data_IF_858974343436
#
_entry.id   IF_858974343436
#
_cell.length_a   1.000
_cell.length_b   1.000
_cell.length_c   1.000
_cell.angle_alpha   90.00
_cell.angle_beta   90.00
_cell.angle_gamma   90.00
#
_symmetry.space_group_name_H-M   'P 1'
#
loop_
_entity.id
_entity.type
_entity.pdbx_description
1 polymer ?
#
# COMPACT_ATOMS: atom_id res chain seq x y z
N UNK A 1 34.34 -40.34 -50.62
CA UNK A 1 34.27 -41.49 -50.13
C UNK A 1 33.55 -41.23 -48.63
N UNK A 2 32.74 -41.85 -48.25
CA UNK A 2 31.81 -42.28 -47.41
C UNK A 2 32.33 -42.48 -46.03
N UNK A 3 31.66 -42.55 -44.82
CA UNK A 3 31.52 -42.67 -43.72
C UNK A 3 31.03 -41.41 -42.43
N UNK A 4 30.18 -40.97 -41.87
CA UNK A 4 29.20 -41.99 -41.15
C UNK A 4 29.05 -41.62 -40.05
N UNK A 5 27.89 -40.86 -39.72
CA UNK A 5 27.05 -41.18 -38.00
C UNK A 5 27.83 -41.68 -36.55
N UNK A 6 27.44 -40.79 -35.93
CA UNK A 6 27.59 -41.61 -34.44
C UNK A 6 26.45 -40.45 -33.49
N UNK A 7 25.04 -41.13 -33.53
CA UNK A 7 24.11 -40.76 -32.52
C UNK A 7 24.45 -40.78 -31.42
N UNK A 8 24.83 -39.60 -30.49
CA UNK A 8 24.67 -40.13 -28.78
C UNK A 8 23.50 -39.38 -28.11
N UNK A 9 22.67 -40.42 -28.14
CA UNK A 9 21.39 -40.37 -27.22
C UNK A 9 21.92 -40.08 -25.84
N UNK A 10 21.69 -38.51 -25.62
CA UNK A 10 21.66 -38.39 -23.67
C UNK A 10 20.38 -38.33 -23.12
N UNK A 11 20.37 -39.21 -22.08
CA UNK A 11 19.39 -39.83 -21.09
C UNK A 11 18.92 -38.94 -20.70
N UNK A 12 17.06 -38.03 -20.27
CA UNK A 12 16.27 -36.98 -19.86
C UNK A 12 16.69 -38.52 -18.34
N UNK A 13 17.01 -37.49 -17.30
CA UNK A 13 17.18 -37.91 -15.82
C UNK A 13 16.04 -37.02 -15.17
N UNK A 14 15.00 -37.75 -14.88
CA UNK A 14 13.57 -37.03 -14.15
C UNK A 14 14.28 -36.42 -13.08
N UNK A 15 14.54 -34.88 -12.74
CA UNK A 15 14.58 -34.44 -11.53
C UNK A 15 13.48 -34.18 -10.66
N UNK A 16 13.52 -35.08 -9.59
CA UNK A 16 11.88 -35.00 -9.17
C UNK A 16 11.69 -34.07 -8.23
N UNK A 17 11.08 -33.29 -8.28
CA UNK A 17 9.57 -31.92 -7.81
C UNK A 17 9.58 -32.30 -6.31
N UNK A 18 10.68 -31.10 -5.63
CA UNK A 18 10.78 -30.95 -4.16
C UNK A 18 9.04 -29.84 -4.21
N UNK A 19 8.31 -30.61 -3.43
CA UNK A 19 7.60 -29.42 -2.89
C UNK A 19 7.78 -27.92 -2.36
N UNK A 20 7.31 -27.15 -3.18
CA UNK A 20 7.32 -25.46 -2.18
C UNK A 20 6.79 -25.87 -0.73
N UNK A 21 7.59 -25.19 0.43
CA UNK A 21 7.81 -24.89 1.52
C UNK A 21 6.95 -24.18 1.75
N UNK A 22 5.31 -24.50 2.38
CA UNK A 22 4.37 -23.46 2.38
C UNK A 22 4.65 -22.57 3.75
N UNK A 23 4.44 -21.52 3.18
CA UNK A 23 4.42 -20.06 3.96
C UNK A 23 3.68 -20.01 5.52
N UNK A 24 4.02 -20.60 6.07
CA UNK A 24 3.74 -20.27 7.92
C UNK A 24 3.89 -18.87 8.51
N UNK A 25 4.21 -18.42 7.40
CA UNK A 25 5.15 -16.85 8.09
C UNK A 25 3.49 -15.76 8.05
N UNK A 26 2.24 -16.00 7.36
CA UNK A 26 1.38 -15.28 7.15
C UNK A 26 0.16 -15.33 8.19
N UNK A 27 0.24 -16.30 8.87
CA UNK A 27 -0.84 -16.65 9.86
C UNK A 27 -0.88 -15.79 11.54
N UNK A 28 0.69 -15.13 11.67
CA UNK A 28 0.61 -13.99 12.56
C UNK A 28 -0.21 -12.72 13.03
N UNK A 29 -0.56 -12.50 11.76
CA UNK A 29 -0.93 -11.03 11.47
C UNK A 29 -2.60 -10.64 11.92
N UNK A 30 -3.39 -11.82 11.78
CA UNK A 30 -4.82 -11.49 11.88
C UNK A 30 -5.41 -11.85 13.00
N UNK A 31 -4.27 -12.61 14.00
CA UNK A 31 -5.45 -12.94 15.76
C UNK A 31 -5.78 -12.12 16.44
N UNK A 32 -5.33 -10.56 16.51
CA UNK A 32 -5.41 -9.50 17.21
C UNK A 32 -6.95 -8.68 16.72
N UNK A 33 -7.43 -8.86 15.98
CA UNK A 33 -8.89 -8.53 15.43
C UNK A 33 -10.07 -9.01 15.52
N UNK A 34 -9.63 -10.25 16.28
CA UNK A 34 -10.93 -11.24 16.82
C UNK A 34 -11.39 -10.39 18.66
N UNK A 35 -10.92 -9.71 18.72
CA UNK A 35 -11.77 -9.41 20.33
C UNK A 35 -11.85 -7.87 21.07
N UNK A 36 -12.49 -7.49 20.00
CA UNK A 36 -12.91 -6.20 20.52
C UNK A 36 -14.50 -6.16 20.85
N UNK A 37 -15.25 -6.50 22.15
CA UNK A 37 -16.51 -6.81 22.74
C UNK A 37 -16.46 -5.51 22.89
N UNK A 38 -17.50 -5.05 22.05
CA UNK A 38 -18.26 -3.37 22.24
C UNK A 38 -19.12 -3.50 23.57
N UNK A 39 -18.53 -3.08 24.62
CA UNK A 39 -19.53 -3.16 25.84
C UNK A 39 -21.13 -3.05 25.92
N UNK A 40 -22.27 -3.17 25.87
CA UNK A 40 -23.76 -3.36 25.97
C UNK A 40 -23.89 -1.97 26.50
N UNK A 41 -24.38 -0.62 26.62
CA UNK A 41 -24.61 0.16 27.44
C UNK A 41 -25.80 -0.34 28.34
N UNK A 42 -26.50 0.01 29.88
CA UNK A 42 -27.19 -0.56 30.87
C UNK A 42 -28.41 0.58 30.44
N UNK A 43 -29.46 0.29 30.85
CA UNK A 43 -30.90 0.90 30.74
C UNK A 43 -30.67 1.66 31.47
N UNK A 44 -31.10 3.20 31.80
CA UNK A 44 -31.59 3.93 32.61
C UNK A 44 -32.43 4.56 32.46
N UNK A 45 -33.54 4.51 33.89
CA UNK A 45 -34.92 4.82 33.92
C UNK A 45 -35.19 6.59 33.56
N UNK A 46 -36.54 6.27 33.67
CA UNK A 46 -37.15 8.21 33.57
C UNK A 46 -36.96 8.71 34.73
N UNK A 47 -37.11 9.83 34.67
CA UNK A 47 -37.69 10.91 35.43
C UNK A 47 -38.05 12.41 35.00
N UNK A 48 -39.01 13.28 34.92
CA UNK A 48 -39.87 14.07 34.09
C UNK A 48 -39.31 15.73 34.50
N UNK A 49 -39.32 16.12 33.22
CA UNK A 49 -39.03 17.81 32.80
C UNK A 49 -39.25 18.44 33.94
N UNK A 50 -38.75 19.80 33.95
CA UNK A 50 -39.92 20.74 32.98
C UNK A 50 -38.61 21.86 32.26
N UNK A 51 -39.18 22.68 30.91
CA UNK A 51 -38.91 23.70 30.33
C UNK A 51 -37.76 24.71 30.91
N UNK A 52 -36.45 24.81 29.51
CA UNK A 52 -36.53 26.51 29.82
C UNK A 52 -36.01 25.81 28.00
N UNK A 53 -36.62 27.20 27.39
CA UNK A 53 -36.42 27.35 26.14
C UNK A 53 -34.76 28.06 26.08
N UNK A 54 -33.62 27.28 25.66
CA UNK A 54 -32.55 28.15 25.11
C UNK A 54 -31.93 27.16 23.65
N UNK A 55 -31.91 28.24 22.49
CA UNK A 55 -31.42 27.93 21.80
C UNK A 55 -30.19 26.78 21.79
N UNK A 56 -30.50 25.59 21.64
CA UNK A 56 -29.45 24.96 21.16
C UNK A 56 -28.67 24.94 19.57
N UNK A 57 -27.40 25.40 20.27
CA UNK A 57 -26.24 25.02 19.30
C UNK A 57 -26.31 24.10 18.89
N UNK A 58 -26.51 23.12 18.04
CA UNK A 58 -26.00 21.92 17.18
C UNK A 58 -24.71 22.48 17.11
N UNK A 59 -23.94 21.77 18.13
CA UNK A 59 -22.71 21.14 18.37
C UNK A 59 -23.02 19.54 17.54
N UNK A 60 -22.44 19.71 16.07
CA UNK A 60 -22.30 19.05 15.11
C UNK A 60 -20.93 18.23 16.29
N UNK A 61 -21.56 16.76 16.73
CA UNK A 61 -20.64 16.27 17.53
C UNK A 61 -19.93 15.38 16.31
N UNK A 62 -19.25 15.33 16.12
CA UNK A 62 -17.67 14.63 14.97
C UNK A 62 -17.71 13.53 16.02
N UNK A 63 -18.64 12.67 15.83
CA UNK A 63 -18.14 11.50 15.85
C UNK A 63 -16.77 10.87 15.25
N UNK A 64 -15.69 11.63 15.89
CA UNK A 64 -14.20 10.99 15.38
C UNK A 64 -14.47 9.03 14.97
N UNK A 65 -14.72 8.61 13.96
CA UNK A 65 -14.17 7.13 14.21
C UNK A 65 -12.78 7.18 14.48
N UNK A 66 -12.58 5.79 15.33
CA UNK A 66 -11.05 6.33 15.80
C UNK A 66 -10.35 5.37 14.85
N UNK A 67 -9.41 6.31 14.65
CA UNK A 67 -8.09 5.97 13.50
C UNK A 67 -7.38 4.74 14.29
N UNK A 68 -7.36 4.00 13.25
CA UNK A 68 -6.64 2.21 13.89
C UNK A 68 -4.72 2.85 13.26
N UNK A 69 -3.83 2.44 13.99
CA UNK A 69 -2.55 2.28 13.60
C UNK A 69 -2.45 1.22 13.31
N UNK A 70 -1.28 0.92 12.41
CA UNK A 70 -1.08 -0.49 12.36
C UNK A 70 0.21 -0.65 12.86
N UNK A 71 0.00 -2.16 14.11
CA UNK A 71 0.92 -2.03 15.07
C UNK A 71 1.98 -2.94 14.76
N UNK A 72 2.07 -3.21 13.35
CA UNK A 72 3.80 -3.63 12.99
C UNK A 72 4.38 -2.58 11.70
N UNK A 73 3.31 -1.41 11.33
CA UNK A 73 3.43 -0.51 10.66
C UNK A 73 3.41 1.12 11.07
N UNK A 74 4.19 1.85 11.70
CA UNK A 74 3.42 3.04 12.51
C UNK A 74 3.29 3.89 11.65
N UNK A 75 3.93 3.89 10.41
CA UNK A 75 3.35 4.97 9.25
C UNK A 75 2.36 4.33 8.39
N UNK A 76 1.35 3.64 8.77
CA UNK A 76 -0.19 2.81 8.10
C UNK A 76 -1.38 3.11 8.70
N UNK A 77 -2.34 3.90 8.28
CA UNK A 77 -3.57 4.11 9.65
C UNK A 77 -4.98 3.72 8.60
N UNK A 78 -5.02 3.13 9.20
CA UNK A 78 -6.72 2.46 8.39
C UNK A 78 -8.08 3.42 9.04
N UNK A 79 -8.97 4.10 8.34
CA UNK A 79 -9.53 5.04 8.35
C UNK A 79 -11.09 4.35 8.19
N UNK A 80 -11.36 3.87 9.04
CA UNK A 80 -13.23 3.05 8.93
C UNK A 80 -14.12 4.13 7.98
N UNK A 81 -14.44 3.94 7.28
CA UNK A 81 -15.45 5.02 6.03
C UNK A 81 -16.25 3.97 5.14
N UNK A 82 -17.57 4.42 4.77
CA UNK A 82 -18.73 3.91 4.10
C UNK A 82 -18.50 4.89 2.46
N UNK A 83 -18.52 3.43 1.57
CA UNK A 83 -18.75 3.47 -0.07
C UNK A 83 -20.27 3.08 -0.33
N UNK A 84 -21.09 4.31 -0.68
CA UNK A 84 -22.08 3.70 -1.14
C UNK A 84 -22.59 2.36 -1.99
N UNK A 85 -21.70 1.89 -2.46
CA UNK A 85 -22.03 1.01 -3.13
C UNK A 85 -21.74 -0.07 -2.53
N UNK A 86 -20.29 -0.42 -1.62
CA UNK A 86 -19.94 -0.94 -1.78
C UNK A 86 -20.06 -1.84 0.32
N UNK A 87 -20.44 -0.63 1.14
CA UNK A 87 -20.75 -0.33 2.39
C UNK A 87 -20.03 -0.30 3.43
N UNK A 88 -19.44 -0.96 4.37
CA UNK A 88 -17.88 -0.25 5.08
C UNK A 88 -17.05 -0.75 5.01
N UNK A 89 -15.75 0.24 5.23
CA UNK A 89 -14.99 -0.21 4.42
C UNK A 89 -13.78 -0.01 5.30
N UNK A 90 -12.56 0.22 5.17
CA UNK A 90 -11.14 0.69 5.82
C UNK A 90 -10.57 1.02 4.63
N UNK A 91 -10.65 2.40 4.67
CA UNK A 91 -9.61 3.21 4.00
C UNK A 91 -8.05 3.29 4.25
N UNK A 92 -7.17 3.03 3.54
CA UNK A 92 -5.70 2.17 3.90
C UNK A 92 -5.06 3.80 3.38
N UNK A 93 -4.57 4.55 4.43
CA UNK A 93 -3.86 6.17 4.14
C UNK A 93 -2.18 5.40 4.94
N UNK A 94 -1.51 6.70 4.37
CA UNK A 94 0.05 7.33 5.07
C UNK A 94 -0.13 8.16 5.78
N UNK A 95 -1.50 9.00 5.84
CA UNK A 95 -1.54 9.82 7.07
C UNK A 95 -2.63 9.62 8.44
N UNK A 96 -2.06 10.22 9.41
CA UNK A 96 -3.10 9.90 10.63
C UNK A 96 -4.55 10.75 10.64
N UNK A 97 -4.20 11.71 9.88
CA UNK A 97 -5.86 12.30 9.39
C UNK A 97 -6.60 11.55 8.62
N UNK A 98 -7.69 11.80 9.35
CA UNK A 98 -8.71 11.50 7.91
C UNK A 98 -9.01 11.81 6.71
N UNK A 99 -9.37 11.11 5.58
CA UNK A 99 -9.04 11.66 4.28
C UNK A 99 -10.52 12.32 4.26
N UNK A 100 -10.57 13.57 3.58
CA UNK A 100 -11.94 14.83 3.08
C UNK A 100 -12.64 14.39 3.03
N UNK A 101 -12.51 12.86 1.98
CA UNK A 101 -13.74 12.50 0.92
C UNK A 101 -13.52 10.82 0.80
N UNK A 102 -13.79 10.00 0.88
CA UNK A 102 -13.78 8.62 0.98
C UNK A 102 -13.17 8.50 -0.13
N UNK A 103 -12.94 9.16 -1.12
CA UNK A 103 -12.15 8.75 -2.34
C UNK A 103 -11.12 9.67 -2.49
N UNK A 104 -10.75 10.43 -1.44
CA UNK A 104 -9.18 11.32 -1.57
C UNK A 104 -8.68 10.72 -2.04
N UNK A 105 -7.51 11.42 -2.50
CA UNK A 105 -6.02 10.93 -3.00
C UNK A 105 -5.59 11.07 -2.47
N UNK A 106 -5.85 10.82 -1.34
CA UNK A 106 -4.88 10.50 0.04
C UNK A 106 -4.85 9.03 0.38
N UNK A 107 -6.10 8.66 -0.03
CA UNK A 107 -6.72 7.06 0.46
C UNK A 107 -5.32 6.22 -0.54
N UNK A 108 -4.64 5.04 -0.07
CA UNK A 108 -3.95 4.32 -0.94
C UNK A 108 -4.83 3.42 -1.38
N UNK A 109 -5.99 2.77 -0.89
CA UNK A 109 -6.75 1.77 -1.68
C UNK A 109 -8.10 1.18 -0.59
N UNK A 110 -8.92 0.60 -0.46
CA UNK A 110 -10.03 0.02 0.29
C UNK A 110 -9.66 -1.31 0.84
N UNK A 111 -9.98 -1.41 1.79
CA UNK A 111 -10.22 -3.29 1.98
C UNK A 111 -11.77 -2.96 2.84
N UNK A 112 -11.98 -4.07 2.38
CA UNK A 112 -13.82 -4.21 2.21
C UNK A 112 -13.65 -4.28 4.30
N UNK A 113 -14.32 -4.46 5.31
CA UNK A 113 -14.70 -4.48 6.50
C UNK A 113 -15.33 -5.96 7.14
N UNK A 114 -16.36 -6.42 5.70
CA UNK A 114 -17.07 -7.31 6.18
C UNK A 114 -17.05 -8.28 4.62
N UNK A 115 -16.86 -9.70 4.45
CA UNK A 115 -16.93 -10.55 3.11
C UNK A 115 -18.56 -10.04 2.97
N UNK A 116 -19.15 -9.78 1.95
CA UNK A 116 -20.58 -10.62 1.79
C UNK A 116 -20.55 -11.58 1.34
N UNK A 117 -21.04 -12.82 2.34
CA UNK A 117 -21.82 -13.93 1.93
C UNK A 117 -20.98 -15.16 2.06
N UNK A 118 -20.01 -14.86 2.84
CA UNK A 118 -19.09 -16.25 3.71
C UNK A 118 -19.25 -15.85 5.68
N UNK A 119 -19.65 -16.02 6.62
CA UNK A 119 -19.88 -15.78 7.31
C UNK A 119 -18.77 -15.74 8.47
N UNK A 120 -17.90 -16.41 7.96
CA UNK A 120 -16.09 -16.54 8.32
C UNK A 120 -15.58 -16.42 7.68
N UNK A 121 -15.39 -16.01 6.63
CA UNK A 121 -14.35 -15.77 5.43
C UNK A 121 -13.38 -13.38 6.02
N UNK A 122 -12.54 -13.83 6.51
CA UNK A 122 -11.82 -12.82 7.19
C UNK A 122 -11.27 -12.04 5.61
N UNK A 123 -11.61 -10.93 5.25
CA UNK A 123 -11.14 -9.94 4.22
C UNK A 123 -9.81 -9.83 4.21
N UNK A 124 -8.62 -10.40 3.41
CA UNK A 124 -7.66 -10.53 2.90
C UNK A 124 -7.45 -9.24 2.53
N UNK A 125 -5.58 -9.34 1.94
CA UNK A 125 -4.84 -8.11 1.26
C UNK A 125 -5.30 -8.22 0.13
N UNK A 126 -5.69 -9.42 -0.38
CA UNK A 126 -5.96 -10.03 -2.09
C UNK A 126 -7.57 -9.41 -2.38
N UNK A 127 -8.32 -9.23 -1.58
CA UNK A 127 -9.80 -8.20 -1.59
C UNK A 127 -9.43 -6.52 -1.20
N UNK A 128 -8.22 -6.12 -1.51
CA UNK A 128 -7.46 -4.78 -1.44
C UNK A 128 -7.65 -3.97 -2.90
N UNK A 129 -8.61 -3.19 -2.93
CA UNK A 129 -8.99 -1.99 -4.15
C UNK A 129 -8.39 -0.71 -4.19
N UNK A 130 -7.27 -1.44 -5.13
CA UNK A 130 -6.55 0.07 -5.33
C UNK A 130 -6.91 1.57 -5.76
N UNK A 131 -6.67 2.87 -5.47
CA UNK A 131 -7.02 4.01 -5.73
C UNK A 131 -5.83 4.30 -6.69
N UNK A 132 -6.91 4.84 -8.50
CA UNK A 132 -6.08 5.14 -9.29
C UNK A 132 -5.75 6.67 -9.03
N UNK A 133 -6.34 7.41 -8.16
CA UNK A 133 -5.86 8.56 -7.72
C UNK A 133 -4.48 8.77 -6.90
N UNK A 134 -4.32 8.41 -5.88
CA UNK A 134 -3.21 8.11 -4.90
C UNK A 134 -1.95 7.24 -5.87
N UNK A 135 -2.17 6.52 -6.27
CA UNK A 135 -1.29 5.57 -7.70
C UNK A 135 -0.35 6.79 -8.53
N UNK A 136 -1.60 8.22 -9.11
CA UNK A 136 -0.52 9.21 -10.29
C UNK A 136 -0.14 9.73 -8.70
N UNK A 137 -0.27 9.91 -8.20
CA UNK A 137 0.61 11.21 -6.83
C UNK A 137 1.44 10.44 -6.39
N UNK A 138 1.51 9.35 -6.22
CA UNK A 138 2.55 8.20 -5.59
C UNK A 138 3.96 8.18 -6.82
N UNK A 139 3.16 8.18 -8.16
CA UNK A 139 4.29 8.09 -8.76
C UNK A 139 4.72 9.46 -9.13
N UNK A 140 4.05 10.93 -9.02
CA UNK A 140 4.53 12.13 -9.14
C UNK A 140 5.07 12.25 -7.94
N UNK A 141 5.00 12.02 -6.42
CA UNK A 141 5.73 12.31 -5.71
C UNK A 141 7.37 11.54 -5.50
N UNK A 142 7.46 10.16 -6.22
CA UNK A 142 8.48 9.86 -6.47
C UNK A 142 9.76 10.18 -7.51
N UNK A 143 8.90 10.49 -8.74
CA UNK A 143 9.80 11.65 -9.76
C UNK A 143 10.02 12.60 -9.58
N UNK A 144 9.18 13.41 -8.65
CA UNK A 144 10.05 14.96 -7.65
C UNK A 144 10.99 14.13 -6.91
N UNK A 145 10.74 13.65 -5.83
CA UNK A 145 11.75 12.89 -5.28
C UNK A 145 13.27 12.62 -6.01
N UNK A 146 13.09 11.90 -6.73
CA UNK A 146 14.33 11.14 -7.41
C UNK A 146 15.16 12.34 -8.15
N UNK A 147 14.14 13.75 -8.48
CA UNK A 147 14.76 14.88 -9.27
C UNK A 147 15.60 15.89 -8.15
N UNK A 148 14.88 15.54 -6.82
CA UNK A 148 15.45 17.25 -5.41
C UNK A 148 16.63 15.89 -4.80
N UNK A 149 16.60 14.30 -5.37
CA UNK A 149 17.44 13.78 -4.85
C UNK A 149 17.68 13.70 -3.70
N UNK A 150 16.64 13.50 -2.97
CA UNK A 150 15.89 12.97 -1.22
C UNK A 150 16.47 12.05 -0.19
N UNK A 151 16.57 11.09 -1.43
CA UNK A 151 17.49 9.72 -1.06
C UNK A 151 18.58 9.70 -1.40
N UNK A 152 19.39 9.17 -0.82
CA UNK A 152 21.03 8.89 -0.94
C UNK A 152 21.27 6.82 -1.51
N UNK A 153 20.43 6.47 -1.25
CA UNK A 153 19.97 4.79 -1.69
C UNK A 153 20.02 4.93 -3.15
N UNK A 154 19.16 5.92 -3.79
CA UNK A 154 18.82 6.07 -5.03
C UNK A 154 19.97 6.56 -5.88
N UNK A 155 21.13 7.78 -5.15
CA UNK A 155 21.91 8.72 -5.76
C UNK A 155 23.44 7.46 -5.67
N UNK A 156 23.31 6.43 -4.74
CA UNK A 156 24.44 5.53 -4.50
C UNK A 156 23.88 4.24 -5.81
N UNK A 157 23.18 4.18 -5.79
CA UNK A 157 22.58 2.98 -6.85
C UNK A 157 22.97 3.56 -8.43
N UNK A 158 22.49 4.60 -8.90
CA UNK A 158 22.88 5.37 -9.90
C UNK A 158 24.34 5.77 -9.93
N UNK A 159 25.41 5.71 -9.13
CA UNK A 159 27.13 5.76 -8.92
C UNK A 159 27.47 4.40 -9.53
N UNK A 160 26.69 3.24 -8.99
CA UNK A 160 27.20 2.16 -9.25
C UNK A 160 26.75 1.58 -10.50
N UNK A 161 25.32 1.81 -10.84
CA UNK A 161 24.93 1.42 -12.25
C UNK A 161 26.04 2.09 -13.25
N UNK A 162 25.98 3.71 -13.14
CA UNK A 162 27.02 4.32 -14.44
C UNK A 162 26.07 4.84 -15.38
N UNK A 163 25.55 3.60 -15.75
CA UNK A 163 24.96 3.64 -17.39
C UNK A 163 23.37 2.49 -17.60
N UNK A 164 21.93 3.17 -17.82
CA UNK A 164 21.52 2.14 -18.27
C UNK A 164 20.06 2.43 -17.33
N UNK A 165 19.12 1.62 -17.39
CA UNK A 165 17.93 1.67 -16.78
C UNK A 165 18.52 1.17 -15.38
N UNK A 166 17.41 2.00 -14.26
CA UNK A 166 17.58 1.56 -12.68
C UNK A 166 16.24 1.56 -12.82
N UNK A 167 15.77 0.65 -12.05
CA UNK A 167 14.36 -0.14 -11.29
C UNK A 167 14.39 0.53 -10.34
N UNK A 168 13.40 1.12 -9.67
CA UNK A 168 12.83 1.72 -8.36
C UNK A 168 12.10 0.42 -8.02
N UNK A 169 12.44 -0.31 -6.60
CA UNK A 169 12.10 -1.33 -6.10
C UNK A 169 11.29 -1.21 -4.81
N UNK A 170 10.02 -1.53 -4.68
CA UNK A 170 9.05 -1.33 -3.27
C UNK A 170 10.32 -2.42 -2.34
N UNK A 171 10.76 -1.54 -1.08
CA UNK A 171 11.37 -2.13 0.17
C UNK A 171 10.81 -3.64 0.59
N UNK A 172 9.25 -3.26 0.29
CA UNK A 172 8.40 -4.92 1.23
C UNK A 172 9.64 -6.39 0.68
N UNK A 173 9.82 -6.24 -0.58
CA UNK A 173 10.49 -7.30 -1.34
C UNK A 173 11.91 -6.99 -2.37
N UNK A 174 12.88 -6.91 -1.50
CA UNK A 174 13.86 -6.26 -1.77
C UNK A 174 14.87 -7.35 -2.66
N UNK A 175 15.15 -7.22 -4.52
CA UNK A 175 15.80 -8.61 -4.64
C UNK A 175 17.13 -8.79 -3.89
N UNK A 176 17.67 -9.95 -4.32
CA UNK A 176 18.66 -10.10 -3.76
C UNK A 176 19.80 -9.50 -5.08
N UNK A 177 20.67 -9.27 -4.75
CA UNK A 177 22.01 -8.33 -5.66
C UNK A 177 22.21 -9.41 -6.45
N UNK A 178 22.33 -8.67 -7.67
CA UNK A 178 22.18 -9.22 -9.18
C UNK A 178 21.04 -9.53 -9.76
N UNK A 179 19.68 -9.82 -9.04
CA UNK A 179 18.71 -9.82 -9.75
C UNK A 179 17.44 -8.98 -9.67
N UNK A 180 16.72 -9.46 -10.39
CA UNK A 180 15.95 -8.36 -11.07
C UNK A 180 14.79 -9.01 -10.05
N UNK A 181 13.81 -7.75 -9.31
CA UNK A 181 12.85 -8.21 -8.55
C UNK A 181 11.57 -8.79 -9.18
N UNK A 182 10.83 -8.73 -8.35
CA UNK A 182 9.21 -9.19 -9.02
C UNK A 182 8.69 -8.71 -9.80
N UNK A 183 8.00 -8.65 -11.19
CA UNK A 183 7.29 -7.10 -11.67
C UNK A 183 6.37 -6.41 -10.57
N UNK A 184 5.68 -7.42 -9.62
CA UNK A 184 4.76 -6.92 -8.96
C UNK A 184 5.42 -5.92 -8.04
N UNK A 185 6.63 -6.04 -7.55
CA UNK A 185 7.46 -4.91 -6.84
C UNK A 185 8.76 -3.74 -7.40
N UNK A 186 8.25 -3.85 -8.81
CA UNK A 186 8.91 -2.82 -9.47
C UNK A 186 7.96 -1.25 -9.48
N UNK A 187 8.44 -0.44 -8.87
CA UNK A 187 7.68 0.70 -8.67
C UNK A 187 7.60 1.42 -10.12
N UNK A 188 8.32 1.34 -10.84
CA UNK A 188 8.92 2.53 -11.73
C UNK A 188 10.58 2.35 -12.37
N UNK A 189 11.21 2.42 -13.67
CA UNK A 189 12.17 2.27 -14.51
C UNK A 189 12.39 3.94 -14.61
N UNK A 190 13.71 4.11 -14.44
CA UNK A 190 14.79 5.72 -14.52
C UNK A 190 15.97 5.43 -15.62
N UNK A 191 16.11 6.66 -16.26
CA UNK A 191 17.38 6.41 -17.05
C UNK A 191 18.68 6.73 -16.30
N UNK A 192 19.49 5.87 -15.62
CA UNK A 192 20.95 6.78 -15.38
C UNK A 192 21.42 6.90 -16.56
N UNK A 193 22.46 8.12 -16.69
CA UNK A 193 23.32 8.40 -17.81
C UNK A 193 24.62 9.22 -16.88
N UNK A 194 25.62 8.74 -17.18
CA UNK A 194 27.39 9.27 -16.32
C UNK A 194 26.71 9.87 -14.76
N UNK A 195 26.65 8.66 -13.98
CA UNK A 195 25.92 8.24 -12.36
C UNK A 195 25.08 8.91 -11.92
N UNK A 196 24.57 9.80 -13.17
CA UNK A 196 22.87 10.99 -13.10
C UNK A 196 21.83 9.86 -13.21
N UNK A 197 20.95 10.40 -12.22
CA UNK A 197 19.63 10.01 -12.48
C UNK A 197 19.06 10.95 -13.90
N UNK A 198 18.27 10.45 -14.43
CA UNK A 198 17.05 11.49 -15.34
C UNK A 198 15.78 11.52 -14.76
N UNK A 199 15.77 12.21 -14.43
CA UNK A 199 13.88 11.52 -13.97
C UNK A 199 12.76 11.86 -14.70
N UNK A 200 13.36 12.83 -15.69
CA UNK A 200 12.41 12.59 -16.91
C UNK A 200 12.05 11.92 -17.76
N UNK A 201 12.85 10.57 -17.75
CA UNK A 201 12.95 9.48 -18.41
C UNK A 201 11.84 8.50 -17.38
N UNK A 202 12.08 8.88 -16.12
CA UNK A 202 10.86 7.89 -16.04
C UNK A 202 9.33 7.22 -15.66
N UNK A 203 9.53 6.12 -16.16
CA UNK A 203 8.08 5.08 -16.27
C UNK A 203 7.56 4.55 -15.36
N UNK A 204 6.56 4.75 -14.92
CA UNK A 204 5.78 3.88 -13.91
C UNK A 204 5.97 2.39 -14.86
N UNK A 205 5.86 1.18 -14.05
CA UNK A 205 5.14 0.19 -14.16
C UNK A 205 4.11 -0.70 -14.47
N UNK A 206 3.26 -1.05 -15.02
CA UNK A 206 1.84 -0.97 -15.30
C UNK A 206 1.90 -2.68 -14.46
N UNK A 207 2.70 -3.81 -14.23
CA UNK A 207 2.60 -4.33 -13.44
C UNK A 207 2.33 -4.39 -12.17
N UNK A 208 3.22 -3.27 -11.49
CA UNK A 208 3.13 -2.88 -9.91
C UNK A 208 1.76 -2.68 -9.52
N UNK A 209 1.61 -3.12 -7.94
CA UNK A 209 1.11 -3.79 -7.14
C UNK A 209 0.90 -2.70 -5.71
N UNK A 210 -0.41 -2.29 -5.91
CA UNK A 210 0.09 -1.14 -4.40
C UNK A 210 0.25 -2.07 -2.93
N UNK A 211 -0.87 -3.23 -3.07
CA UNK A 211 -0.40 -4.33 -2.12
C UNK A 211 -0.69 -5.93 -2.36
N UNK A 212 0.36 -6.63 -1.78
CA UNK A 212 0.57 -8.00 -2.53
C UNK A 212 0.70 -8.82 -1.39
N UNK A 213 0.93 -9.89 -1.32
CA UNK A 213 0.81 -11.29 -0.01
C UNK A 213 1.94 -10.86 0.78
N UNK A 214 2.85 -9.70 0.58
CA UNK A 214 4.27 -9.02 1.20
C UNK A 214 3.65 -8.32 1.90
N UNK A 215 2.49 -7.75 1.91
CA UNK A 215 2.04 -6.32 2.21
C UNK A 215 1.63 -5.16 1.20
N UNK A 216 1.00 -3.75 1.78
CA UNK A 216 1.31 -2.79 1.58
C UNK A 216 2.47 -2.29 1.28
N UNK A 217 2.17 -0.85 0.13
CA UNK A 217 3.60 -0.51 -0.14
C UNK A 217 4.73 0.12 0.61
N UNK A 218 5.93 -0.40 0.71
CA UNK A 218 7.02 0.43 1.54
C UNK A 218 7.99 0.94 0.67
N UNK A 219 8.05 2.27 0.93
CA UNK A 219 8.95 3.42 0.70
C UNK A 219 10.57 3.24 0.91
N UNK A 220 11.18 3.70 0.58
CA UNK A 220 12.40 4.30 0.97
C UNK A 220 12.04 5.61 1.89
N UNK A 221 12.96 5.84 2.86
CA UNK A 221 12.40 6.78 4.09
C UNK A 221 12.00 7.99 3.20
N UNK A 222 13.34 8.99 2.53
CA UNK A 222 13.16 10.12 2.09
C UNK A 222 12.03 9.66 0.93
N UNK A 223 11.66 8.95 0.13
CA UNK A 223 10.69 8.53 -0.87
C UNK A 223 9.45 8.88 0.00
N UNK A 224 9.30 7.94 1.15
CA UNK A 224 7.81 8.36 1.91
C UNK A 224 7.99 9.57 2.79
N UNK A 225 9.32 10.14 3.26
CA UNK A 225 9.01 11.30 3.61
C UNK A 225 8.46 12.75 2.77
N UNK A 226 8.51 12.48 1.15
CA UNK A 226 8.05 13.25 0.17
C UNK A 226 6.70 12.47 -0.24
N UNK A 227 6.60 11.77 -0.13
CA UNK A 227 4.98 11.22 -0.49
C UNK A 227 4.34 11.82 0.87
N UNK A 228 4.44 11.84 2.07
CA UNK A 228 4.00 12.55 2.77
C UNK A 228 3.35 13.98 2.63
N UNK A 229 4.32 14.48 2.61
CA UNK A 229 4.45 16.48 2.49
C UNK A 229 3.70 16.52 0.89
N UNK A 230 4.00 15.53 0.08
CA UNK A 230 2.75 15.56 -1.26
C UNK A 230 1.68 15.26 -1.01
N UNK A 231 1.06 14.15 0.12
CA UNK A 231 -0.52 14.07 -0.20
C UNK A 231 -0.99 14.79 1.01
N UNK A 232 -0.08 15.55 2.00
CA UNK A 232 -0.87 16.79 2.77
C UNK A 232 -0.78 18.02 1.80
N UNK A 233 -0.12 18.44 0.99
CA UNK A 233 -0.43 18.97 0.24
C UNK A 233 -1.71 19.09 -0.84
N UNK A 234 -2.21 17.75 -1.45
CA UNK A 234 -2.87 17.39 -1.69
C UNK A 234 -4.49 17.53 -1.28
N UNK A 235 -4.30 16.74 0.00
CA UNK A 235 -5.63 17.22 1.18
C UNK A 235 -6.25 18.96 1.22
N UNK A 236 -4.77 19.90 1.52
CA UNK A 236 -5.34 20.76 1.50
C UNK A 236 -6.01 21.67 0.45
N UNK A 237 -5.02 21.05 -1.16
CA UNK A 237 -6.18 21.60 -1.95
C UNK A 237 -7.65 20.93 -2.31
N UNK A 238 -7.90 19.98 -1.78
CA UNK A 238 -9.55 18.73 -1.65
C UNK A 238 -10.41 19.50 -0.82
N UNK A 239 -9.39 20.34 -0.13
CA UNK A 239 -10.54 20.76 1.73
C UNK A 239 -10.86 22.36 0.65
N UNK A 240 -10.26 23.09 0.21
CA UNK A 240 -10.43 24.09 -0.09
C UNK A 240 -11.29 24.55 -1.63
N UNK A 241 -11.65 23.10 -2.30
CA UNK A 241 -12.63 22.93 -3.56
C UNK A 241 -14.37 23.02 -2.75
#
# INVERSE_FOLDING_TARGET
MLRASTNAATRFTTCKILRPYSSLLCRRFFTIFSSIRIPSAPAASRAASPTSRTHALFARCLTSNPVISDPSRPDLFYHPVSLPMVGSVYAVSFLAQPPPTPDSCSVMGWLPAEIVGEADAEAGLNDFVENPKFRAIMHEAIQTGLREKVDDIWINAALQLQQGWMHIHDNRNLPALGRIGDPDDIIASVLVRDSKILPNTYQSMPSYRLCTSDGPTLLTEGLAAKLKLVLEGAIARETTQ
#
